data_IF_650088103105
#
_entry.id   IF_650088103105
#
_cell.length_a   1.000
_cell.length_b   1.000
_cell.length_c   1.000
_cell.angle_alpha   90.00
_cell.angle_beta   90.00
_cell.angle_gamma   90.00
#
_symmetry.space_group_name_H-M   'P 1'
#
loop_
_entity.id
_entity.type
_entity.pdbx_description
1 polymer ?
#
# COMPACT_ATOMS: atom_id res chain seq x y z
N UNK A 1 -1.15 25.78 16.99
CA UNK A 1 -1.23 24.67 17.27
C UNK A 1 -1.79 24.12 18.48
N UNK A 2 -2.89 23.39 18.83
CA UNK A 2 -3.41 23.32 19.83
C UNK A 2 -3.69 21.60 19.53
N UNK A 3 -3.42 20.81 20.48
CA UNK A 3 -3.46 18.87 20.59
C UNK A 3 -4.03 18.52 21.80
N UNK A 4 -4.52 17.03 21.72
CA UNK A 4 -5.25 16.45 22.37
C UNK A 4 -4.44 15.30 22.79
N UNK A 5 -4.09 15.54 23.78
CA UNK A 5 -3.62 13.54 24.62
C UNK A 5 -4.49 13.34 24.66
N UNK A 6 -5.15 12.26 23.93
CA UNK A 6 -5.65 11.05 24.54
C UNK A 6 -5.57 9.67 24.96
N UNK A 7 -6.32 9.58 25.71
CA UNK A 7 -5.86 8.30 26.73
C UNK A 7 -5.97 6.74 26.13
N UNK A 8 -5.34 6.69 25.68
CA UNK A 8 -4.72 5.34 24.82
C UNK A 8 -3.66 4.52 25.34
N UNK A 9 -3.94 3.13 24.84
CA UNK A 9 -3.45 1.78 25.49
C UNK A 9 -2.11 2.05 24.73
N UNK A 10 -1.89 2.38 23.31
CA UNK A 10 -0.71 2.88 22.57
C UNK A 10 -1.17 4.26 21.93
N UNK A 11 -0.23 5.27 22.19
CA UNK A 11 -0.04 6.53 21.59
C UNK A 11 0.80 6.22 20.72
N UNK A 12 0.44 7.16 19.70
CA UNK A 12 1.05 7.34 17.95
C UNK A 12 1.50 8.52 17.68
N UNK A 13 2.54 9.17 17.37
CA UNK A 13 2.58 10.49 17.23
C UNK A 13 2.58 10.21 15.23
N UNK A 14 2.03 10.90 15.06
CA UNK A 14 1.56 11.45 13.48
C UNK A 14 2.64 12.06 12.76
N UNK A 15 2.69 11.98 11.39
CA UNK A 15 4.68 12.90 10.71
C UNK A 15 4.11 14.58 10.99
N UNK A 16 2.85 14.46 10.35
CA UNK A 16 2.20 16.38 10.94
C UNK A 16 2.85 16.86 11.99
N UNK A 17 2.15 16.26 13.64
CA UNK A 17 2.79 16.91 14.72
C UNK A 17 4.19 16.76 14.66
N UNK A 18 5.11 15.66 13.81
CA UNK A 18 6.44 15.79 13.86
C UNK A 18 7.00 17.25 13.40
N UNK A 19 6.21 17.20 12.01
CA UNK A 19 6.76 18.99 10.94
C UNK A 19 6.46 19.88 11.76
N UNK A 20 5.33 19.75 12.64
CA UNK A 20 4.87 20.77 13.29
C UNK A 20 5.59 21.68 14.30
N UNK A 21 6.60 21.00 15.10
CA UNK A 21 6.68 21.05 15.91
C UNK A 21 8.33 20.71 15.65
N UNK A 22 9.18 21.09 14.76
CA UNK A 22 10.48 20.75 13.81
C UNK A 22 11.44 19.19 14.85
N UNK A 23 10.60 18.39 15.25
CA UNK A 23 10.88 17.06 15.06
C UNK A 23 11.59 16.52 14.95
N UNK A 24 12.62 15.63 14.57
CA UNK A 24 13.55 14.81 13.68
C UNK A 24 13.33 13.56 14.45
N UNK A 25 12.67 12.07 13.77
CA UNK A 25 12.71 10.91 14.60
C UNK A 25 14.01 10.23 13.52
N UNK A 26 15.08 10.36 14.55
CA UNK A 26 16.43 9.74 14.51
C UNK A 26 16.25 7.98 14.89
N UNK A 27 16.25 7.30 14.13
CA UNK A 27 15.90 5.92 14.01
C UNK A 27 17.24 5.14 14.44
N UNK A 28 18.45 5.80 13.92
CA UNK A 28 19.81 5.34 14.40
C UNK A 28 20.07 5.61 15.89
N UNK A 29 19.98 6.19 16.58
CA UNK A 29 20.52 6.66 17.55
C UNK A 29 19.12 6.39 18.57
N UNK A 30 17.92 5.59 17.78
CA UNK A 30 16.48 5.63 18.52
C UNK A 30 16.39 6.55 19.58
N UNK A 31 15.75 7.97 18.72
CA UNK A 31 15.15 9.21 19.73
C UNK A 31 14.79 10.04 18.96
N UNK A 32 13.50 10.98 19.44
CA UNK A 32 13.06 12.29 19.01
C UNK A 32 13.88 13.35 19.12
N UNK A 33 14.64 14.05 18.35
CA UNK A 33 14.96 15.15 18.25
C UNK A 33 14.47 16.79 17.85
N UNK A 34 14.47 17.22 19.20
CA UNK A 34 13.93 18.78 18.74
C UNK A 34 14.89 19.67 18.23
N UNK A 35 14.61 20.11 16.95
CA UNK A 35 16.17 20.89 16.49
C UNK A 35 16.38 22.47 16.85
N UNK A 36 14.82 22.77 17.27
CA UNK A 36 15.08 23.91 18.07
C UNK A 36 15.49 24.38 19.38
N UNK A 37 15.34 23.23 19.82
CA UNK A 37 15.77 23.02 21.69
C UNK A 37 16.97 22.48 21.87
N UNK A 38 17.40 21.97 20.67
CA UNK A 38 18.33 20.86 21.07
C UNK A 38 18.31 19.68 21.86
N UNK A 39 17.01 19.31 22.63
CA UNK A 39 16.51 18.57 23.45
C UNK A 39 16.52 17.34 22.57
N UNK A 40 16.54 16.28 23.34
CA UNK A 40 16.48 14.64 22.80
C UNK A 40 16.02 13.93 23.63
N UNK A 41 14.35 13.32 23.24
CA UNK A 41 14.15 12.03 23.96
C UNK A 41 14.41 10.91 23.40
N UNK A 42 14.44 10.26 24.67
CA UNK A 42 15.40 8.65 24.03
C UNK A 42 14.32 7.55 23.38
N UNK A 43 13.89 7.41 22.35
CA UNK A 43 12.92 5.91 22.38
C UNK A 43 13.57 4.69 22.55
N UNK A 44 12.50 3.95 23.04
CA UNK A 44 12.34 2.15 22.98
C UNK A 44 12.15 1.81 22.10
N UNK A 45 12.57 0.89 21.41
CA UNK A 45 12.03 -0.42 20.36
C UNK A 45 11.67 -1.17 20.87
N UNK A 46 10.07 -1.35 20.60
CA UNK A 46 9.68 -2.15 21.44
C UNK A 46 9.45 -3.63 20.52
N UNK A 47 10.02 -4.48 20.35
CA UNK A 47 9.72 -5.50 19.42
C UNK A 47 8.34 -6.23 19.73
N UNK A 48 7.15 -5.32 19.86
CA UNK A 48 5.52 -6.23 19.53
C UNK A 48 6.57 -7.62 19.12
N UNK A 49 6.11 -8.86 19.08
CA UNK A 49 6.07 -9.96 18.57
C UNK A 49 4.55 -9.79 17.39
N UNK A 50 3.96 -9.03 17.63
CA UNK A 50 3.11 -8.29 16.76
C UNK A 50 3.08 -7.57 15.56
N UNK A 51 4.08 -7.30 15.00
CA UNK A 51 4.85 -6.53 14.07
C UNK A 51 3.67 -6.56 12.24
N UNK A 52 2.89 -7.44 12.44
CA UNK A 52 2.09 -7.45 11.32
C UNK A 52 0.86 -6.96 11.86
N UNK A 53 -0.15 -5.68 11.31
CA UNK A 53 -1.43 -5.51 12.14
C UNK A 53 -2.32 -5.87 11.23
N UNK A 54 -1.91 -6.85 10.51
CA UNK A 54 -2.68 -7.29 9.72
C UNK A 54 -2.94 -9.04 10.17
N UNK A 55 -1.86 -9.74 11.02
CA UNK A 55 -1.55 -10.76 11.23
C UNK A 55 -1.74 -11.23 12.55
N UNK A 56 -3.11 -11.89 13.39
CA UNK A 56 -3.13 -12.12 14.57
C UNK A 56 -1.39 -12.46 15.45
N UNK A 57 -1.36 -11.87 16.22
CA UNK A 57 -0.25 -12.51 17.30
C UNK A 57 -0.31 -13.48 17.77
N UNK A 58 0.83 -14.86 17.80
CA UNK A 58 0.93 -16.36 18.25
C UNK A 58 0.12 -16.46 19.53
N UNK A 59 -0.05 -15.33 20.45
CA UNK A 59 -0.74 -15.39 21.69
C UNK A 59 -2.04 -15.33 22.04
N UNK A 60 -2.65 -14.44 20.81
CA UNK A 60 -3.91 -14.02 20.87
C UNK A 60 -5.06 -14.78 20.34
N UNK A 61 -5.43 -15.06 21.63
CA UNK A 61 -6.71 -16.31 21.68
C UNK A 61 -8.11 -15.53 21.51
N UNK A 62 -8.25 -14.14 20.66
CA UNK A 62 -9.30 -13.69 20.22
C UNK A 62 -10.52 -14.38 19.11
N UNK A 63 -11.30 -14.12 19.14
CA UNK A 63 -12.83 -14.90 17.60
C UNK A 63 -11.70 -14.50 16.45
N UNK A 64 -11.50 -13.05 16.32
CA UNK A 64 -10.67 -12.69 15.02
C UNK A 64 -9.59 -13.40 14.99
N UNK A 65 -8.63 -13.55 15.90
CA UNK A 65 -7.29 -14.15 15.64
C UNK A 65 -7.37 -15.87 14.86
N UNK A 66 -8.62 -16.33 15.74
CA UNK A 66 -8.92 -17.56 15.16
C UNK A 66 -9.53 -17.88 14.02
N UNK A 67 -10.37 -16.47 13.45
CA UNK A 67 -11.11 -16.34 12.39
C UNK A 67 -10.12 -16.27 11.67
N UNK A 68 -9.03 -15.39 11.45
CA UNK A 68 -7.45 -15.63 10.75
C UNK A 68 -7.50 -16.62 10.27
N UNK A 69 -7.13 -17.43 11.05
CA UNK A 69 -6.59 -18.80 10.97
C UNK A 69 -6.95 -19.60 10.16
N UNK A 70 -8.72 -19.68 10.77
CA UNK A 70 -9.18 -20.42 9.91
C UNK A 70 -8.92 -20.70 8.09
N UNK A 71 -9.14 -18.75 7.78
CA UNK A 71 -8.46 -18.40 6.54
C UNK A 71 -7.34 -17.79 6.36
N UNK A 72 -6.52 -18.37 6.47
CA UNK A 72 -4.74 -17.84 6.22
C UNK A 72 -4.78 -17.27 4.36
N UNK A 73 -5.27 -17.66 3.69
CA UNK A 73 -5.81 -17.24 2.02
C UNK A 73 -5.72 -15.40 2.36
N UNK A 74 -6.85 -14.87 3.20
CA UNK A 74 -7.11 -13.53 3.06
C UNK A 74 -5.63 -12.87 4.06
N UNK A 75 -5.24 -13.22 4.57
CA UNK A 75 -3.65 -12.29 5.36
C UNK A 75 -2.32 -13.17 4.55
N UNK A 76 -2.54 -13.91 4.10
CA UNK A 76 -1.28 -14.02 3.24
C UNK A 76 -1.39 -13.78 1.54
N UNK A 77 -0.43 -13.07 1.43
CA UNK A 77 -0.49 -12.63 0.16
C UNK A 77 -0.39 -13.97 -0.56
N UNK A 78 -0.97 -14.54 -1.62
CA UNK A 78 -1.09 -15.23 -2.66
C UNK A 78 -0.81 -14.85 -4.22
N UNK A 79 0.01 -14.81 -4.37
CA UNK A 79 0.15 -14.62 -6.01
C UNK A 79 -0.01 -15.27 -6.65
N UNK A 80 -0.58 -17.01 -6.30
CA UNK A 80 -1.01 -17.92 -7.03
C UNK A 80 -2.65 -18.29 -7.56
N UNK A 81 -3.28 -17.65 -8.70
CA UNK A 81 -4.38 -17.34 -8.88
C UNK A 81 -5.00 -18.36 -9.10
N UNK A 82 -5.94 -19.37 -8.01
CA UNK A 82 -6.44 -20.30 -8.16
C UNK A 82 -7.41 -20.38 -9.40
N UNK A 83 -7.56 -21.31 -10.40
CA UNK A 83 -8.44 -21.43 -11.84
C UNK A 83 -9.71 -21.01 -10.95
N UNK A 84 -9.96 -20.65 -11.36
CA UNK A 84 -11.39 -19.67 -10.44
C UNK A 84 -12.49 -21.08 -11.67
N UNK A 85 -13.03 -21.52 -10.40
CA UNK A 85 -13.82 -23.32 -10.76
C UNK A 85 -15.20 -22.16 -11.47
N UNK A 86 -15.23 -21.00 -12.17
CA UNK A 86 -16.58 -20.61 -12.34
C UNK A 86 -16.70 -20.61 -14.27
N UNK A 87 -17.74 -21.11 -14.91
CA UNK A 87 -17.51 -21.60 -16.39
C UNK A 87 -17.78 -19.98 -17.10
N UNK A 88 -18.10 -19.17 -16.40
CA UNK A 88 -18.18 -17.92 -16.98
C UNK A 88 -17.03 -17.46 -17.19
N UNK A 89 -16.80 -17.28 -18.52
CA UNK A 89 -15.78 -16.73 -19.33
C UNK A 89 -16.22 -15.04 -19.82
N UNK A 90 -15.61 -13.90 -19.67
CA UNK A 90 -16.20 -12.51 -20.19
C UNK A 90 -15.14 -12.47 -21.27
N UNK A 91 -16.56 -12.24 -22.44
CA UNK A 91 -15.86 -11.80 -24.02
C UNK A 91 -16.20 -10.52 -24.29
N UNK A 92 -14.95 -9.90 -24.88
CA UNK A 92 -15.65 -8.51 -25.38
C UNK A 92 -15.29 -8.97 -26.53
N UNK A 93 -17.13 -8.66 -27.29
CA UNK A 93 -16.98 -9.07 -28.52
C UNK A 93 -16.50 -7.88 -29.41
N UNK A 94 -15.83 -8.35 -29.66
CA UNK A 94 -14.94 -6.53 -31.10
C UNK A 94 -15.86 -7.19 -32.70
N UNK A 95 -15.80 -5.71 -33.02
CA UNK A 95 -16.84 -5.69 -34.16
C UNK A 95 -15.75 -5.16 -35.09
N UNK A 96 -14.80 -5.94 -36.28
CA UNK A 96 -14.21 -5.23 -36.87
C UNK A 96 -12.99 -5.96 -36.86
N UNK A 97 -11.15 -5.08 -37.39
CA UNK A 97 -10.30 -5.99 -37.96
C UNK A 97 -9.22 -5.67 -36.95
N UNK A 98 -8.51 -6.19 -35.87
CA UNK A 98 -7.56 -5.44 -34.84
C UNK A 98 -6.57 -4.56 -35.57
N UNK A 99 -7.18 -3.14 -34.59
CA UNK A 99 -6.17 -1.90 -35.21
C UNK A 99 -5.07 -1.64 -34.39
N UNK A 100 -3.40 -2.29 -34.82
CA UNK A 100 -2.19 -1.54 -34.53
C UNK A 100 -2.33 -0.24 -34.16
N UNK A 101 -1.82 0.44 -32.87
CA UNK A 101 -1.75 1.74 -32.55
C UNK A 101 -0.45 1.80 -31.99
N UNK A 102 0.37 2.40 -32.48
CA UNK A 102 1.96 2.72 -32.15
C UNK A 102 2.08 3.61 -30.64
N UNK A 103 3.07 2.92 -30.54
CA UNK A 103 3.22 3.36 -28.58
C UNK A 103 3.84 4.82 -28.81
N UNK A 104 3.11 5.80 -27.87
CA UNK A 104 3.19 7.23 -28.17
C UNK A 104 4.49 7.51 -26.89
N UNK A 105 5.54 8.32 -27.00
CA UNK A 105 6.53 8.69 -26.16
C UNK A 105 5.61 9.25 -24.80
N UNK A 106 6.21 8.89 -23.83
CA UNK A 106 5.29 9.20 -22.53
C UNK A 106 6.25 10.46 -22.18
N UNK A 107 5.29 11.75 -22.00
CA UNK A 107 6.09 12.77 -21.59
C UNK A 107 6.93 12.24 -19.91
N UNK A 108 8.11 13.65 -19.17
CA UNK A 108 8.68 12.64 -17.94
C UNK A 108 7.65 12.92 -16.77
N UNK A 109 7.17 13.27 -16.65
CA UNK A 109 5.84 13.48 -15.86
C UNK A 109 5.37 12.21 -15.47
N UNK A 110 4.46 11.41 -16.70
CA UNK A 110 4.27 9.89 -16.35
C UNK A 110 5.39 9.17 -16.35
N UNK A 111 6.53 9.22 -16.34
CA UNK A 111 7.62 8.11 -15.95
C UNK A 111 6.83 7.42 -14.27
N UNK A 112 6.27 8.26 -13.51
CA UNK A 112 5.69 7.30 -12.10
C UNK A 112 4.84 6.02 -12.91
N UNK A 113 3.94 6.39 -13.74
CA UNK A 113 2.94 5.66 -14.29
C UNK A 113 3.92 4.40 -15.00
N UNK A 114 4.85 5.04 -15.86
CA UNK A 114 5.51 3.02 -16.03
C UNK A 114 6.23 2.38 -14.76
N UNK A 115 6.60 3.44 -13.51
CA UNK A 115 7.50 2.47 -13.22
C UNK A 115 6.05 1.85 -12.04
N UNK A 116 5.14 2.53 -11.80
CA UNK A 116 3.62 1.52 -11.53
C UNK A 116 3.53 0.11 -12.18
N UNK A 117 3.48 0.93 -12.97
CA UNK A 117 2.97 -0.97 -14.58
C UNK A 117 3.87 -1.61 -14.28
N UNK A 118 5.35 -1.42 -14.35
CA UNK A 118 6.69 -1.80 -13.96
C UNK A 118 6.33 -3.10 -12.67
N UNK A 119 6.12 -2.06 -11.71
CA UNK A 119 6.24 -2.60 -10.37
C UNK A 119 5.07 -3.58 -10.19
N UNK A 120 4.02 -3.42 -10.86
CA UNK A 120 2.38 -4.08 -11.12
C UNK A 120 3.21 -5.31 -11.75
N UNK A 121 3.72 -5.99 -12.71
CA UNK A 121 4.06 -6.87 -14.18
C UNK A 121 5.09 -7.41 -13.04
N UNK A 122 5.94 -7.09 -12.20
CA UNK A 122 7.16 -7.47 -10.84
C UNK A 122 6.00 -8.70 -10.12
N UNK A 123 5.46 -7.83 -9.52
CA UNK A 123 4.68 -7.85 -8.24
C UNK A 123 3.34 -9.16 -8.82
N UNK A 124 3.04 -8.52 -9.71
CA UNK A 124 1.07 -9.88 -9.95
C UNK A 124 1.35 -10.19 -11.60
N UNK A 125 2.71 -10.31 -11.86
CA UNK A 125 2.71 -11.11 -13.54
C UNK A 125 2.10 -10.53 -14.32
N UNK A 126 2.12 -11.01 -15.60
CA UNK A 126 1.67 -9.90 -17.01
C UNK A 126 0.35 -10.79 -17.17
N UNK A 127 -0.41 -9.16 -17.40
CA UNK A 127 -2.03 -9.58 -17.38
C UNK A 127 -1.83 -10.11 -18.67
N UNK A 128 -2.76 -11.10 -18.77
CA UNK A 128 -3.29 -12.38 -19.51
C UNK A 128 -3.89 -11.20 -20.56
N UNK A 129 -4.40 -10.48 -20.66
CA UNK A 129 -5.10 -9.30 -21.58
C UNK A 129 -4.80 -8.08 -21.13
N UNK A 130 -4.51 -7.15 -22.33
CA UNK A 130 -4.16 -5.08 -21.44
C UNK A 130 -5.35 -5.08 -22.72
N UNK A 131 -6.69 -4.40 -22.13
CA UNK A 131 -7.46 -3.58 -22.85
C UNK A 131 -6.82 -2.27 -22.80
N UNK A 132 -6.78 -1.53 -23.51
CA UNK A 132 -6.17 0.15 -23.18
C UNK A 132 -7.91 0.90 -23.49
N UNK A 133 -9.09 1.11 -23.53
CA UNK A 133 -9.56 2.03 -23.75
C UNK A 133 -8.99 3.10 -23.42
N UNK A 134 -9.06 4.11 -24.62
CA UNK A 134 -9.38 5.23 -24.94
C UNK A 134 -10.33 5.95 -25.72
N UNK A 135 -11.41 5.32 -25.12
CA UNK A 135 -12.49 6.32 -26.15
C UNK A 135 -12.10 8.40 -25.65
N UNK A 136 -12.69 8.99 -26.30
CA UNK A 136 -12.21 10.39 -26.39
C UNK A 136 -13.19 10.79 -25.07
N UNK A 137 -13.73 10.35 -23.61
CA UNK A 137 -14.56 10.39 -22.64
C UNK A 137 -13.90 9.99 -21.35
N UNK A 138 -12.48 9.82 -21.57
CA UNK A 138 -11.53 10.08 -20.31
C UNK A 138 -10.62 10.95 -20.11
N UNK A 139 -10.71 12.13 -19.62
CA UNK A 139 -9.68 12.98 -18.99
C UNK A 139 -9.08 12.69 -17.74
N UNK A 140 -8.16 12.49 -17.80
CA UNK A 140 -6.96 12.03 -16.35
C UNK A 140 -6.68 13.29 -15.85
N UNK A 141 -7.31 13.83 -14.39
CA UNK A 141 -6.53 15.12 -14.22
C UNK A 141 -5.43 14.22 -13.07
N UNK A 142 -4.38 14.54 -12.80
CA UNK A 142 -4.11 13.80 -11.89
C UNK A 142 -3.63 15.25 -10.69
N UNK A 143 -4.21 14.66 -9.62
CA UNK A 143 -4.19 15.41 -8.46
C UNK A 143 -2.44 15.71 -7.67
#
# INVERSE_FOLDING_TARGET
>A
WVFIIADVRQPKLRADFLTQYNLWADLKHKRLFDVDTQLSAKGRSIFTSSAQPLLPSPLDNSVYANLLRKFPELTTPSFHRSCLNHSITHSVITNGNPVFARPRHLPPDEYVARDSVKRWVSNFGVPFTVTTDRGSHLESKLF
#
